data_IF_265641988330
#
_entry.id   IF_265641988330
#
_cell.length_a   1.000
_cell.length_b   1.000
_cell.length_c   1.000
_cell.angle_alpha   90.00
_cell.angle_beta   90.00
_cell.angle_gamma   90.00
#
_symmetry.space_group_name_H-M   'P 1'
#
loop_
_entity.id
_entity.type
_entity.pdbx_description
1 polymer ?
#
# COMPACT_ATOMS: atom_id res chain seq x y z
N UNK A 1 27.13 26.30 -6.29
CA UNK A 1 26.76 26.07 -5.04
C UNK A 1 24.85 26.09 -4.73
N UNK A 2 24.39 25.21 -5.16
CA UNK A 2 23.22 24.81 -5.28
C UNK A 2 23.15 24.64 -3.78
N UNK A 3 22.17 25.96 -3.21
CA UNK A 3 21.20 25.83 -1.88
C UNK A 3 20.26 25.12 -1.82
N UNK A 4 20.35 23.85 -0.97
CA UNK A 4 19.58 23.03 -1.18
C UNK A 4 18.21 23.18 -0.29
N UNK A 5 17.69 24.52 -0.53
CA UNK A 5 16.58 24.62 0.76
C UNK A 5 15.35 23.53 0.53
N UNK A 6 15.59 22.61 1.46
CA UNK A 6 15.17 21.53 1.90
C UNK A 6 14.30 22.51 2.63
N UNK A 7 12.67 22.70 2.38
CA UNK A 7 11.44 23.35 3.28
C UNK A 7 11.57 22.26 4.60
N UNK A 8 11.11 22.97 5.68
CA UNK A 8 10.79 22.70 7.18
C UNK A 8 9.71 21.69 6.68
N UNK A 9 10.01 20.20 6.66
CA UNK A 9 8.50 19.58 6.89
C UNK A 9 7.73 19.51 8.01
N UNK A 10 6.48 20.10 7.84
CA UNK A 10 5.43 20.34 9.11
C UNK A 10 5.52 19.35 9.64
N UNK A 11 5.85 18.97 11.37
CA UNK A 11 5.33 18.28 12.11
C UNK A 11 3.87 17.79 11.70
N UNK A 12 3.70 16.59 11.55
CA UNK A 12 2.48 16.04 11.06
C UNK A 12 1.35 15.33 12.27
N UNK A 13 0.81 15.75 13.17
CA UNK A 13 -0.25 15.93 14.35
C UNK A 13 -0.43 14.20 14.20
N UNK A 14 -0.72 13.69 13.14
CA UNK A 14 -1.55 12.15 12.30
C UNK A 14 -0.77 12.05 11.44
N UNK A 15 0.34 11.10 11.92
CA UNK A 15 1.29 10.23 10.57
C UNK A 15 0.40 9.17 9.44
N UNK A 16 -0.80 8.73 10.25
CA UNK A 16 -1.62 7.69 9.31
C UNK A 16 -2.42 8.51 8.40
N UNK A 17 -3.35 9.68 9.07
CA UNK A 17 -3.98 10.63 8.28
C UNK A 17 -3.51 11.10 7.32
N UNK A 18 -1.61 11.78 7.47
CA UNK A 18 -1.30 11.75 6.57
C UNK A 18 -0.98 11.43 5.40
N UNK A 19 -0.88 9.87 5.49
CA UNK A 19 -0.48 9.33 4.69
C UNK A 19 -2.17 8.85 3.99
N UNK A 20 -3.16 8.52 4.13
CA UNK A 20 -4.13 8.34 3.69
C UNK A 20 -4.73 10.01 2.69
N UNK A 21 -4.50 11.28 3.21
CA UNK A 21 -4.60 12.41 2.14
C UNK A 21 -3.78 12.03 1.16
N UNK A 22 -2.21 11.56 1.60
CA UNK A 22 -1.09 11.84 0.14
C UNK A 22 -1.78 10.79 -0.85
N UNK A 23 -2.27 9.14 -0.14
CA UNK A 23 -2.81 8.54 -1.15
C UNK A 23 -3.52 8.80 -2.01
N UNK A 24 -4.79 9.38 -1.26
CA UNK A 24 -5.75 10.05 -2.05
C UNK A 24 -5.11 10.93 -3.06
N UNK A 25 -4.43 11.98 -3.12
CA UNK A 25 -4.01 13.02 -4.01
C UNK A 25 -3.65 11.73 -5.01
N UNK A 26 -2.62 11.07 -4.88
CA UNK A 26 -2.11 9.84 -5.97
C UNK A 26 -3.08 9.27 -6.65
N UNK A 27 -3.57 8.78 -6.37
CA UNK A 27 -5.08 8.29 -7.24
C UNK A 27 -5.92 9.17 -7.53
N UNK A 28 -6.31 10.20 -7.04
CA UNK A 28 -7.37 11.52 -8.26
C UNK A 28 -6.08 11.73 -9.72
N UNK A 29 -4.56 11.63 -9.29
CA UNK A 29 -3.91 12.19 -10.33
C UNK A 29 -3.42 10.53 -11.46
N UNK A 30 -4.17 9.18 -10.86
CA UNK A 30 -3.98 8.47 -11.42
C UNK A 30 -5.44 8.40 -12.14
N UNK A 31 -6.43 8.49 -11.83
CA UNK A 31 -7.50 8.66 -12.30
C UNK A 31 -7.95 9.23 -13.19
N UNK A 32 -7.33 10.55 -13.30
CA UNK A 32 -7.37 11.42 -14.32
C UNK A 32 -6.71 10.86 -15.41
N UNK A 33 -5.47 10.60 -15.09
CA UNK A 33 -4.76 9.51 -16.47
C UNK A 33 -5.26 8.59 -16.97
N UNK A 34 -5.98 7.71 -16.50
CA UNK A 34 -6.93 6.56 -16.86
C UNK A 34 -7.98 6.97 -17.33
N UNK A 35 -8.96 8.25 -16.74
CA UNK A 35 -9.64 8.74 -17.56
C UNK A 35 -9.66 9.16 -18.70
N UNK A 36 -8.33 9.74 -19.43
CA UNK A 36 -8.09 9.91 -20.36
C UNK A 36 -7.73 9.30 -21.53
N UNK A 37 -7.31 7.99 -20.54
CA UNK A 37 -7.05 6.18 -21.42
C UNK A 37 -8.23 6.12 -21.75
N UNK A 38 -9.21 6.14 -21.40
CA UNK A 38 -10.58 5.40 -21.81
C UNK A 38 -10.85 6.03 -22.65
N UNK A 39 -11.14 7.40 -22.74
CA UNK A 39 -11.71 8.24 -23.39
C UNK A 39 -11.12 7.79 -25.05
N UNK A 40 -9.55 8.01 -25.05
CA UNK A 40 -8.78 7.91 -25.92
C UNK A 40 -9.10 6.40 -26.80
N UNK A 41 -8.55 5.63 -25.87
CA UNK A 41 -8.93 3.76 -26.84
C UNK A 41 -10.20 2.97 -26.44
N UNK A 42 -11.74 3.94 -25.89
CA UNK A 42 -12.64 3.59 -25.70
C UNK A 42 -12.56 1.91 -24.87
N UNK A 43 -11.76 2.06 -23.75
CA UNK A 43 -11.55 1.19 -22.88
C UNK A 43 -12.84 0.80 -22.13
N UNK A 44 -13.65 -0.28 -22.34
CA UNK A 44 -14.98 -1.10 -21.68
C UNK A 44 -14.80 -0.82 -20.24
N UNK A 45 -15.60 0.58 -19.67
CA UNK A 45 -15.79 0.35 -18.55
C UNK A 45 -16.48 -0.90 -17.87
N UNK A 46 -15.62 -0.90 -16.01
CA UNK A 46 -15.01 -1.85 -15.78
C UNK A 46 -16.20 -2.15 -14.67
N UNK A 47 -16.53 -3.74 -14.30
CA UNK A 47 -17.64 -4.16 -13.58
C UNK A 47 -17.41 -3.51 -11.85
N UNK A 48 -18.65 -2.99 -11.36
CA UNK A 48 -17.80 -3.32 -9.49
C UNK A 48 -17.23 -4.47 -8.81
N UNK A 49 -16.08 -4.13 -8.18
CA UNK A 49 -15.52 -5.23 -7.84
C UNK A 49 -13.83 -4.89 -8.42
N UNK A 50 -13.76 -4.50 -9.59
CA UNK A 50 -12.55 -4.54 -10.54
C UNK A 50 -11.28 -3.95 -10.07
N UNK A 51 -11.84 -2.84 -9.39
CA UNK A 51 -10.97 -2.25 -9.05
C UNK A 51 -10.22 -2.83 -8.04
N UNK A 52 -11.65 -3.51 -6.43
CA UNK A 52 -10.65 -4.39 -5.58
C UNK A 52 -9.83 -5.18 -5.98
N UNK A 53 -10.00 -6.15 -7.07
CA UNK A 53 -9.59 -7.10 -7.55
C UNK A 53 -8.16 -6.68 -8.41
N UNK A 54 -8.03 -5.02 -9.10
CA UNK A 54 -6.06 -4.74 -9.65
C UNK A 54 -5.75 -4.35 -8.68
N UNK A 55 -6.16 -3.57 -7.60
CA UNK A 55 -5.13 -3.13 -6.84
C UNK A 55 -4.68 -4.71 -5.57
N UNK A 56 -5.98 -5.60 -4.82
CA UNK A 56 -4.93 -6.69 -4.70
C UNK A 56 -3.77 -7.48 -5.53
N UNK A 57 -4.50 -7.51 -6.99
CA UNK A 57 -3.40 -8.17 -7.28
C UNK A 57 -2.01 -7.44 -7.85
N UNK A 58 -2.02 -6.16 -7.74
CA UNK A 58 -1.04 -5.20 -7.98
C UNK A 58 -0.15 -5.21 -6.02
N UNK A 59 -1.05 -5.08 -4.99
CA UNK A 59 -0.39 -5.54 -4.08
C UNK A 59 0.50 -7.14 -4.03
N UNK A 60 -0.13 -7.97 -4.13
CA UNK A 60 0.37 -9.09 -4.55
C UNK A 60 1.25 -9.28 -5.46
N UNK A 61 1.67 -8.98 -6.70
CA UNK A 61 3.09 -8.32 -7.16
C UNK A 61 4.38 -8.00 -6.33
N UNK A 62 3.88 -6.63 -5.67
CA UNK A 62 4.65 -6.13 -4.74
C UNK A 62 5.44 -7.10 -3.56
N UNK A 63 4.15 -8.46 -3.25
CA UNK A 63 4.76 -9.31 -1.94
C UNK A 63 5.83 -10.13 -3.14
N UNK A 64 5.54 -10.40 -4.27
CA UNK A 64 6.47 -11.75 -4.79
C UNK A 64 8.22 -10.62 -5.24
N UNK A 65 7.93 -9.71 -5.37
CA UNK A 65 9.16 -8.59 -5.89
C UNK A 65 9.73 -8.34 -4.38
N UNK A 66 9.70 -8.39 -3.07
CA UNK A 66 10.14 -8.67 -1.87
C UNK A 66 10.23 -9.72 -1.59
N UNK A 67 9.80 -10.93 -2.20
CA UNK A 67 10.46 -12.18 -1.77
C UNK A 67 11.37 -12.20 -2.93
N UNK A 68 11.60 -11.99 -4.13
CA UNK A 68 12.55 -11.59 -4.73
C UNK A 68 13.84 -11.11 -4.17
N UNK A 69 13.73 -10.04 -3.62
CA UNK A 69 14.55 -9.71 -3.19
C UNK A 69 15.50 -10.51 -1.91
N UNK A 70 15.13 -11.38 -1.46
CA UNK A 70 15.43 -12.53 -0.38
C UNK A 70 16.04 -13.93 -1.30
N UNK A 71 16.94 -14.95 -0.45
CA UNK A 71 17.83 -15.64 -0.75
C UNK A 71 16.87 -17.37 -0.76
N UNK A 72 15.68 -17.13 -0.88
CA UNK A 72 14.34 -18.00 -0.65
C UNK A 72 14.60 -19.25 -1.24
N UNK A 73 14.93 -18.84 -2.24
CA UNK A 73 14.69 -20.03 -3.43
C UNK A 73 16.45 -21.05 -2.79
N UNK A 74 16.53 -21.67 -1.81
CA UNK A 74 17.29 -22.65 -1.42
C UNK A 74 18.75 -23.49 -2.64
N UNK A 75 17.67 -23.68 -3.28
CA UNK A 75 18.30 -24.40 -4.56
C UNK A 75 19.17 -23.66 -5.29
N UNK A 76 19.33 -22.22 -5.23
CA UNK A 76 20.11 -21.01 -5.85
C UNK A 76 20.71 -20.77 -5.27
N UNK A 77 21.74 -20.29 -6.28
CA UNK A 77 23.02 -19.51 -5.65
C UNK A 77 22.83 -17.93 -4.69
N UNK A 78 22.85 -17.89 -3.35
CA UNK A 78 22.99 -17.01 -2.71
C UNK A 78 23.57 -15.58 -3.15
N UNK A 79 22.77 -14.29 -3.07
CA UNK A 79 22.84 -13.04 -3.46
C UNK A 79 23.34 -12.29 -2.06
N UNK A 80 23.93 -11.06 -1.80
CA UNK A 80 23.99 -10.59 -0.80
C UNK A 80 22.63 -9.64 -0.52
N UNK A 81 21.58 -9.65 0.26
CA UNK A 81 20.45 -9.09 0.39
C UNK A 81 20.56 -7.36 0.87
N UNK A 82 19.82 -6.55 0.13
CA UNK A 82 19.56 -5.27 0.41
C UNK A 82 18.59 -4.97 0.98
N UNK A 83 18.57 -4.55 2.53
CA UNK A 83 17.92 -4.24 3.64
C UNK A 83 16.75 -3.19 2.56
N UNK A 84 17.43 -1.90 2.29
CA UNK A 84 16.85 -1.10 1.29
C UNK A 84 15.73 -1.51 0.51
N UNK A 85 16.18 -2.42 -0.32
CA UNK A 85 15.29 -2.50 -1.68
C UNK A 85 14.70 -3.82 -0.68
N UNK A 86 14.64 -4.61 0.05
CA UNK A 86 13.11 -4.91 0.79
C UNK A 86 12.27 -3.79 1.28
N UNK A 87 12.91 -3.11 1.99
CA UNK A 87 12.13 -2.07 2.90
C UNK A 87 11.14 -1.23 1.78
N UNK A 88 11.98 -0.84 0.75
CA UNK A 88 11.50 -0.19 -0.67
C UNK A 88 9.71 -1.13 -0.96
N UNK A 89 10.06 -2.54 -1.20
CA UNK A 89 9.04 -3.04 -1.17
C UNK A 89 8.03 -3.18 -0.59
N UNK A 90 7.97 -3.85 0.83
CA UNK A 90 7.29 -3.35 1.77
C UNK A 90 6.78 -1.77 1.88
N UNK A 91 7.62 -0.65 1.65
CA UNK A 91 6.51 0.65 0.78
C UNK A 91 5.30 0.68 0.26
N UNK A 92 5.83 -0.23 -1.49
CA UNK A 92 5.13 -0.06 -2.31
C UNK A 92 3.99 -1.39 -1.68
N UNK A 93 3.87 -2.64 -0.63
CA UNK A 93 2.91 -2.79 -0.58
C UNK A 93 2.01 -1.55 0.45
N UNK A 94 2.75 -0.82 1.51
CA UNK A 94 1.52 -0.20 2.16
C UNK A 94 0.74 0.95 1.20
N UNK A 95 1.62 1.71 -0.31
CA UNK A 95 0.78 2.57 -0.88
C UNK A 95 -0.52 1.63 -1.35
N UNK A 96 -0.54 0.26 -1.38
CA UNK A 96 -1.71 -0.58 -2.30
C UNK A 96 -2.48 -0.77 -1.13
N UNK A 97 -1.96 -1.18 -0.10
CA UNK A 97 -3.10 -1.46 1.38
C UNK A 97 -3.74 -0.27 1.45
N UNK A 98 -2.98 1.46 1.94
CA UNK A 98 -3.61 2.47 1.87
C UNK A 98 -4.93 2.67 1.07
N UNK A 99 -4.89 2.32 -0.42
CA UNK A 99 -5.38 2.66 -1.45
C UNK A 99 -6.84 1.95 -1.47
N UNK A 100 -6.85 0.40 -1.05
CA UNK A 100 -7.58 -0.68 -0.99
C UNK A 100 -8.46 0.03 0.31
N UNK A 101 -7.51 0.75 1.77
CA UNK A 101 -8.49 1.04 2.72
C UNK A 101 -9.73 1.86 2.20
N UNK A 102 -8.86 3.00 1.74
CA UNK A 102 -9.26 4.31 0.82
C UNK A 102 -11.16 3.84 -0.39
N UNK A 103 -10.93 2.72 -1.14
CA UNK A 103 -11.68 1.87 -1.84
C UNK A 103 -12.91 1.37 -1.22
N UNK A 104 -12.46 1.09 0.06
CA UNK A 104 -13.90 0.41 0.96
C UNK A 104 -14.27 1.17 2.05
N UNK A 105 -13.85 2.44 1.61
CA UNK A 105 -14.52 3.88 2.45
C UNK A 105 -13.94 4.05 3.94
N UNK A 106 -12.40 3.38 4.21
CA UNK A 106 -11.73 3.13 5.23
C UNK A 106 -10.92 4.58 5.79
N UNK A 107 -11.42 4.89 6.55
CA UNK A 107 -10.39 6.12 6.90
C UNK A 107 -9.11 5.61 8.31
N UNK A 108 -8.31 6.59 8.40
CA UNK A 108 -7.05 6.22 9.47
C UNK A 108 -7.74 5.74 10.79
N UNK A 109 -8.91 6.76 11.47
CA UNK A 109 -9.56 6.04 12.60
C UNK A 109 -10.51 5.25 12.48
N UNK A 110 -10.86 4.84 11.22
CA UNK A 110 -11.68 2.94 10.82
C UNK A 110 -10.89 2.16 11.10
N UNK A 111 -9.53 2.63 10.47
CA UNK A 111 -8.48 1.40 10.25
C UNK A 111 -7.86 1.02 12.31
N UNK A 112 -7.62 2.18 12.78
CA UNK A 112 -7.30 2.30 14.03
C UNK A 112 -8.31 1.16 14.86
N UNK A 113 -9.60 1.56 14.82
CA UNK A 113 -10.25 0.74 15.91
C UNK A 113 -10.45 -0.17 15.20
N UNK A 114 -10.56 -0.98 13.73
CA UNK A 114 -10.61 -2.30 13.55
C UNK A 114 -9.45 -2.94 13.55
N UNK A 115 -8.61 -2.27 13.52
CA UNK A 115 -7.01 -3.25 14.12
C UNK A 115 -7.49 -3.66 15.36
N UNK A 116 -7.66 -2.61 16.53
CA UNK A 116 -7.70 -2.73 17.81
C UNK A 116 -9.12 -3.86 18.34
N UNK A 117 -10.09 -4.23 17.48
CA UNK A 117 -11.01 -4.75 18.06
C UNK A 117 -10.32 -6.54 17.33
N UNK A 118 -9.62 -6.26 16.11
CA UNK A 118 -9.02 -7.69 15.37
C UNK A 118 -8.05 -8.05 17.06
N UNK A 119 -7.42 -7.12 17.21
CA UNK A 119 -6.15 -7.39 18.07
C UNK A 119 -6.49 -7.63 19.08
N UNK A 120 -7.55 -7.57 20.10
CA UNK A 120 -8.14 -8.08 21.42
C UNK A 120 -8.71 -9.04 21.11
N UNK A 121 -9.28 -9.67 19.86
CA UNK A 121 -9.95 -11.12 19.42
C UNK A 121 -8.66 -12.11 19.28
N UNK A 122 -7.52 -11.60 18.74
CA UNK A 122 -6.82 -12.39 19.07
C UNK A 122 -5.61 -12.81 20.23
N UNK A 123 -5.90 -11.87 20.93
CA UNK A 123 -5.02 -12.08 22.12
C UNK A 123 -6.42 -12.84 22.88
N UNK A 124 -7.48 -13.22 22.45
CA UNK A 124 -8.46 -13.47 23.37
C UNK A 124 -8.40 -15.10 23.18
N UNK A 125 -8.05 -15.36 21.79
CA UNK A 125 -8.03 -16.59 21.26
C UNK A 125 -6.65 -17.50 21.71
N UNK A 126 -5.41 -16.41 21.86
CA UNK A 126 -4.12 -16.68 22.40
C UNK A 126 -4.45 -17.54 23.51
N UNK A 127 -5.16 -16.46 24.64
CA UNK A 127 -5.08 -17.52 26.03
C UNK A 127 -6.26 -18.44 25.95
N UNK A 128 -6.97 -18.38 24.81
CA UNK A 128 -8.02 -19.75 25.22
C UNK A 128 -7.18 -21.15 24.24
N UNK A 129 -6.18 -20.90 24.01
CA UNK A 129 -5.19 -21.76 23.38
C UNK A 129 -5.85 -22.39 21.92
N UNK A 130 -6.13 -21.06 21.04
CA UNK A 130 -5.77 -21.06 19.56
C UNK A 130 -4.84 -21.55 18.98
#
# INVERSE_FOLDING_TARGET
MEENTSEPKAEVKDKLEYLFEEQKRLIQNMDHARNKMQDIYKIPQIFDGYRIFMLSSAMLHEIIELQRETNWKWWKTSNPISINRCQEEVIDMWHFLIQLSIELGMDANTIVNKYLEKHNENMNRQKQGY
#
